data_IF_340911888194
#
_entry.id   IF_340911888194
#
_cell.length_a   1.000
_cell.length_b   1.000
_cell.length_c   1.000
_cell.angle_alpha   90.00
_cell.angle_beta   90.00
_cell.angle_gamma   90.00
#
_symmetry.space_group_name_H-M   'P 1'
#
loop_
_entity.id
_entity.type
_entity.pdbx_description
1 polymer ?
#
# COMPACT_ATOMS: atom_id res chain seq x y z
N UNK A 1 -26.25 -4.01 38.39
CA UNK A 1 -27.37 -3.67 37.26
C UNK A 1 -26.59 -2.20 37.01
N UNK A 2 -26.38 -1.43 37.39
CA UNK A 2 -25.68 0.58 37.14
C UNK A 2 -24.31 0.03 36.69
N UNK A 3 -23.11 -1.09 36.94
CA UNK A 3 -21.50 -1.38 36.44
C UNK A 3 -21.89 -1.83 35.14
N UNK A 4 -22.98 -2.86 35.01
CA UNK A 4 -22.88 -3.71 33.85
C UNK A 4 -23.56 -2.58 32.75
N UNK A 5 -24.29 -1.67 33.03
CA UNK A 5 -24.67 -0.71 31.91
C UNK A 5 -23.58 0.24 31.64
N UNK A 6 -23.30 0.80 32.26
CA UNK A 6 -22.24 1.46 32.34
C UNK A 6 -21.09 1.20 31.57
N UNK A 7 -20.58 -0.58 31.89
CA UNK A 7 -19.53 -1.44 30.62
C UNK A 7 -19.99 -1.55 29.17
N UNK A 8 -21.00 -1.88 29.57
CA UNK A 8 -22.00 -1.83 27.84
C UNK A 8 -21.84 -0.84 27.16
N UNK A 9 -21.82 0.65 27.62
CA UNK A 9 -21.56 2.12 27.16
C UNK A 9 -19.97 2.13 27.03
N UNK A 10 -19.18 1.80 27.74
CA UNK A 10 -17.86 2.24 26.97
C UNK A 10 -17.61 1.41 26.22
N UNK A 11 -17.90 -0.09 25.84
CA UNK A 11 -17.93 -0.91 25.19
C UNK A 11 -18.39 -0.61 23.81
N UNK A 12 -19.40 -0.08 23.87
CA UNK A 12 -20.12 0.77 22.22
C UNK A 12 -19.78 1.73 22.09
N UNK A 13 -19.13 2.66 22.73
CA UNK A 13 -18.51 3.96 22.28
C UNK A 13 -16.95 3.65 22.05
N UNK A 14 -16.07 2.54 22.48
CA UNK A 14 -14.71 2.36 21.67
C UNK A 14 -15.16 1.28 20.37
N UNK A 15 -16.33 0.79 20.13
CA UNK A 15 -16.49 -0.20 18.77
C UNK A 15 -17.09 0.99 17.99
N UNK A 16 -18.03 1.92 18.60
CA UNK A 16 -18.38 3.63 17.35
C UNK A 16 -16.97 4.45 17.00
N UNK A 17 -16.08 4.56 17.82
CA UNK A 17 -15.03 5.31 17.56
C UNK A 17 -13.84 3.82 16.43
N UNK A 18 -13.87 2.75 16.91
CA UNK A 18 -13.03 2.09 15.52
C UNK A 18 -13.46 1.76 14.65
N UNK A 19 -14.81 1.78 14.77
CA UNK A 19 -15.64 1.86 13.30
C UNK A 19 -15.46 3.17 12.45
N UNK A 20 -15.85 4.31 13.41
CA UNK A 20 -14.98 5.96 12.71
C UNK A 20 -13.85 5.92 12.12
N UNK A 21 -12.58 5.27 13.12
CA UNK A 21 -11.47 5.42 12.75
C UNK A 21 -11.26 4.53 11.28
N UNK A 22 -11.65 3.51 11.40
CA UNK A 22 -11.54 2.84 10.32
C UNK A 22 -12.10 3.62 8.70
N UNK A 23 -13.45 4.04 9.07
CA UNK A 23 -13.84 4.83 7.99
C UNK A 23 -13.05 6.16 7.33
N UNK A 24 -12.48 6.73 8.51
CA UNK A 24 -11.74 7.88 7.76
C UNK A 24 -10.80 7.24 7.45
N UNK A 25 -9.96 6.44 8.11
CA UNK A 25 -8.63 5.75 7.44
C UNK A 25 -8.96 5.27 6.17
N UNK A 26 -9.81 4.56 5.87
CA UNK A 26 -10.17 3.81 4.27
C UNK A 26 -9.98 5.18 3.08
N UNK A 27 -8.99 4.56 2.11
CA UNK A 27 -8.51 5.26 1.43
C UNK A 27 -10.06 5.62 0.13
N UNK A 28 -10.81 7.00 0.37
CA UNK A 28 -11.82 7.05 -0.37
C UNK A 28 -11.52 7.60 -1.83
N UNK A 29 -11.15 6.59 -2.83
CA UNK A 29 -10.94 6.60 -3.73
C UNK A 29 -12.11 5.95 -4.70
N UNK A 30 -12.91 6.41 -5.04
CA UNK A 30 -13.95 6.30 -6.49
C UNK A 30 -13.03 6.38 -7.58
N UNK A 31 -12.10 5.73 -7.83
CA UNK A 31 -11.81 5.75 -9.07
C UNK A 31 -12.09 4.43 -9.99
N UNK A 32 -12.37 4.35 -11.23
CA UNK A 32 -12.07 3.31 -11.73
C UNK A 32 -11.23 2.49 -11.81
N UNK A 33 -10.74 1.07 -11.68
CA UNK A 33 -9.22 0.71 -12.12
C UNK A 33 -9.37 0.50 -13.57
N UNK A 34 -8.53 1.43 -14.47
CA UNK A 34 -8.08 0.76 -15.62
C UNK A 34 -6.45 0.73 -15.65
N UNK A 35 -5.70 -0.01 -15.15
CA UNK A 35 -4.55 -0.53 -15.39
C UNK A 35 -4.71 -1.84 -14.58
N UNK A 36 -4.14 -3.00 -15.72
CA UNK A 36 -3.87 -4.30 -15.34
C UNK A 36 -2.46 -4.25 -14.05
N UNK A 37 -2.69 -4.87 -13.10
CA UNK A 37 -1.68 -5.41 -12.05
C UNK A 37 -1.48 -6.76 -11.68
N UNK A 38 -0.19 -7.24 -11.87
CA UNK A 38 -0.43 -8.38 -11.90
C UNK A 38 1.14 -9.09 -11.23
N UNK A 39 1.29 -10.38 -10.61
CA UNK A 39 2.67 -10.71 -10.32
C UNK A 39 2.87 -12.40 -10.47
N UNK A 40 4.24 -12.73 -10.67
CA UNK A 40 4.40 -14.25 -10.86
C UNK A 40 4.26 -14.57 -9.67
N UNK A 41 4.44 -14.16 -9.16
CA UNK A 41 4.48 -14.30 -7.08
C UNK A 41 2.95 -15.28 -6.72
N UNK A 42 2.13 -14.63 -7.28
CA UNK A 42 0.69 -14.94 -6.94
C UNK A 42 -0.76 -14.07 -7.65
N UNK A 43 -1.14 -15.04 -7.66
CA UNK A 43 -2.73 -14.42 -8.32
C UNK A 43 -3.73 -13.57 -7.45
N UNK A 44 -4.21 -12.77 -8.16
CA UNK A 44 -5.12 -11.93 -7.48
C UNK A 44 -6.16 -12.52 -6.35
N UNK A 45 -6.29 -12.13 -5.21
CA UNK A 45 -6.96 -12.75 -4.10
C UNK A 45 -6.13 -14.20 -3.78
N UNK A 46 -4.91 -14.47 -3.95
CA UNK A 46 -4.08 -15.62 -4.18
C UNK A 46 -3.28 -15.53 -2.92
N UNK A 47 -2.87 -16.67 -2.20
CA UNK A 47 -1.97 -16.21 -1.39
C UNK A 47 -0.35 -15.73 -1.59
N UNK A 48 -0.04 -15.29 -1.08
CA UNK A 48 1.30 -14.56 -1.21
C UNK A 48 2.51 -15.27 -0.28
N UNK A 49 3.57 -15.43 -0.93
CA UNK A 49 4.31 -17.04 -0.73
C UNK A 49 5.30 -16.01 0.41
N UNK A 50 5.63 -17.08 1.21
CA UNK A 50 6.44 -16.85 2.39
C UNK A 50 7.68 -16.09 2.19
N UNK A 51 8.03 -16.14 1.14
CA UNK A 51 9.20 -15.17 0.46
C UNK A 51 8.79 -14.01 0.55
N UNK A 52 7.98 -13.37 -0.05
CA UNK A 52 7.44 -12.14 0.27
C UNK A 52 6.90 -11.40 1.74
N UNK A 53 7.35 -12.17 2.67
CA UNK A 53 6.50 -12.17 3.94
C UNK A 53 7.09 -11.64 5.07
N UNK A 54 7.01 -11.48 6.13
CA UNK A 54 7.76 -10.98 7.70
C UNK A 54 8.19 -12.16 7.90
N UNK A 55 7.93 -13.35 7.68
CA UNK A 55 8.02 -14.63 7.88
C UNK A 55 9.55 -15.58 6.99
N UNK A 56 9.37 -14.93 6.29
CA UNK A 56 10.76 -15.48 5.21
C UNK A 56 11.73 -14.19 4.49
N UNK A 57 12.62 -14.29 3.67
CA UNK A 57 13.15 -13.03 2.76
C UNK A 57 12.63 -11.84 2.95
N UNK A 58 11.49 -11.56 3.39
CA UNK A 58 11.05 -9.97 3.61
C UNK A 58 11.76 -9.36 2.17
N UNK A 59 11.22 -9.53 1.03
CA UNK A 59 11.43 -8.97 -0.34
C UNK A 59 10.14 -9.02 -1.17
N UNK A 60 9.92 -7.73 -1.86
CA UNK A 60 9.05 -6.96 -2.32
C UNK A 60 8.49 -8.33 -3.66
N UNK A 61 7.48 -8.39 -3.79
CA UNK A 61 7.02 -9.25 -5.15
C UNK A 61 7.82 -8.34 -6.63
N UNK A 62 7.43 -8.77 -7.90
CA UNK A 62 7.90 -8.42 -9.30
C UNK A 62 6.00 -8.01 -9.09
N UNK A 63 6.02 -6.82 -9.55
CA UNK A 63 4.44 -5.99 -9.93
C UNK A 63 4.56 -5.90 -11.61
N UNK A 64 3.79 -6.61 -12.35
CA UNK A 64 3.81 -6.60 -13.92
C UNK A 64 2.53 -5.32 -13.95
N UNK A 65 2.86 -4.34 -15.12
CA UNK A 65 1.74 -3.48 -15.30
C UNK A 65 1.41 -3.22 -17.08
N UNK A 66 0.49 -3.56 -17.26
CA UNK A 66 -0.25 -3.35 -18.50
C UNK A 66 -1.19 -2.34 -18.84
N UNK A 67 -1.19 -1.98 -19.92
CA UNK A 67 -1.67 -0.77 -20.19
C UNK A 67 -1.47 0.66 -19.41
N UNK A 68 0.06 0.88 -19.46
CA UNK A 68 0.54 1.79 -18.84
C UNK A 68 -0.04 3.29 -20.11
N UNK A 69 -0.43 4.73 -19.71
CA UNK A 69 -0.81 5.52 -20.81
C UNK A 69 0.13 6.34 -21.17
N UNK A 70 0.43 6.55 -22.31
CA UNK A 70 1.46 7.17 -23.05
C UNK A 70 1.56 8.54 -22.62
N UNK A 71 0.66 9.10 -21.99
CA UNK A 71 0.39 10.59 -21.35
C UNK A 71 1.21 10.41 -19.84
N UNK A 72 1.66 9.29 -18.99
CA UNK A 72 2.16 8.79 -18.00
C UNK A 72 3.79 9.52 -17.69
N UNK A 73 3.51 10.13 -17.10
CA UNK A 73 5.23 10.62 -16.39
C UNK A 73 5.87 9.87 -15.09
N UNK A 74 5.06 9.63 -14.36
CA UNK A 74 5.66 8.75 -13.19
C UNK A 74 4.58 7.24 -12.89
N UNK A 75 4.52 7.11 -11.53
CA UNK A 75 4.08 5.73 -10.77
C UNK A 75 4.31 6.01 -9.47
N UNK A 76 3.54 5.21 -8.85
CA UNK A 76 3.16 5.43 -7.28
C UNK A 76 2.72 4.26 -6.96
N UNK A 77 3.55 3.54 -5.76
CA UNK A 77 3.09 1.64 -5.70
C UNK A 77 2.93 1.94 -4.25
N UNK A 78 2.01 1.80 -3.34
CA UNK A 78 1.45 1.97 -1.95
C UNK A 78 0.65 0.17 -1.93
N UNK A 79 1.78 -0.53 -0.69
CA UNK A 79 0.84 -1.44 -0.13
C UNK A 79 -0.06 -1.24 1.18
N UNK A 80 -0.33 -1.58 1.61
CA UNK A 80 -1.64 -1.69 2.38
C UNK A 80 -2.46 -2.79 2.88
N UNK A 81 -2.43 -3.57 4.43
CA UNK A 81 -2.79 -4.01 5.08
C UNK A 81 -4.42 -3.51 5.53
N UNK A 82 -5.54 -4.41 4.94
CA UNK A 82 -6.69 -3.62 5.12
C UNK A 82 -7.81 -4.54 6.21
N UNK A 83 -7.04 -5.62 6.98
CA UNK A 83 -7.63 -6.02 7.94
C UNK A 83 -7.17 -5.42 9.30
N UNK A 84 -6.07 -4.72 9.55
CA UNK A 84 -5.13 -4.11 10.77
C UNK A 84 -6.40 -3.64 11.64
N UNK A 85 -6.82 -3.91 12.94
CA UNK A 85 -8.05 -3.30 13.31
C UNK A 85 -7.98 -2.20 13.51
N UNK A 86 -7.32 -1.10 13.41
CA UNK A 86 -7.37 0.11 13.47
C UNK A 86 -7.57 0.56 12.33
N UNK A 87 -7.68 0.78 11.23
CA UNK A 87 -7.98 0.94 9.86
C UNK A 87 -6.68 0.32 8.93
N UNK A 88 -6.65 1.22 8.05
CA UNK A 88 -5.68 0.33 7.06
C UNK A 88 -4.47 0.68 7.59
N UNK A 89 -3.03 -0.11 7.54
CA UNK A 89 -1.77 -0.31 7.78
C UNK A 89 -0.74 -0.15 6.82
N UNK A 90 -0.20 1.01 6.68
CA UNK A 90 1.05 0.87 5.20
C UNK A 90 2.26 0.01 5.78
N UNK A 91 2.25 -0.63 4.96
CA UNK A 91 3.43 -1.26 4.95
C UNK A 91 4.74 -1.27 3.53
N UNK A 92 4.06 -0.17 2.85
CA UNK A 92 5.28 -0.02 1.65
C UNK A 92 4.54 0.94 1.11
N UNK A 93 5.69 2.49 0.78
CA UNK A 93 4.93 3.28 -0.12
C UNK A 93 6.19 3.80 -1.30
N UNK A 94 5.88 3.50 -2.73
CA UNK A 94 7.32 4.45 -3.50
C UNK A 94 6.63 5.21 -4.47
N UNK A 95 7.46 6.09 -4.96
CA UNK A 95 6.72 6.86 -5.59
C UNK A 95 8.17 7.31 -7.15
N UNK A 96 7.38 8.27 -7.77
CA UNK A 96 8.20 8.76 -8.80
C UNK A 96 9.21 7.30 -9.52
N UNK A 97 8.48 6.80 -9.71
CA UNK A 97 9.23 5.29 -10.68
C UNK A 97 8.68 5.98 -12.02
N UNK A 98 9.53 5.83 -12.68
CA UNK A 98 9.47 6.40 -14.03
C UNK A 98 8.27 5.46 -15.11
N UNK A 99 7.33 6.31 -15.78
CA UNK A 99 6.25 5.16 -16.19
C UNK A 99 6.95 4.54 -17.61
N UNK A 100 8.27 4.55 -18.17
CA UNK A 100 8.50 3.20 -19.04
C UNK A 100 8.93 2.11 -18.28
N UNK A 101 8.76 2.15 -17.00
CA UNK A 101 9.36 0.48 -16.34
C UNK A 101 7.70 0.00 -16.75
N UNK A 102 7.49 -0.75 -17.17
CA UNK A 102 5.90 -1.89 -17.27
C UNK A 102 6.56 -3.12 -16.51
N UNK A 103 7.41 -3.11 -15.50
CA UNK A 103 7.86 -4.01 -14.55
C UNK A 103 8.73 -3.46 -13.25
N UNK A 104 7.71 -3.61 -12.14
CA UNK A 104 8.72 -3.13 -11.09
C UNK A 104 9.65 -4.23 -10.46
N UNK A 105 10.16 -4.69 -10.77
CA UNK A 105 11.11 -5.53 -10.12
C UNK A 105 10.91 -6.31 -8.39
N UNK A 106 11.33 -7.75 -9.07
CA UNK A 106 11.02 -8.24 -6.85
C UNK A 106 12.23 -7.68 -6.77
N UNK A 107 12.25 -7.65 -5.69
CA UNK A 107 13.85 -7.34 -4.68
C UNK A 107 13.85 -5.82 -4.83
N UNK A 108 12.76 -4.81 -4.52
CA UNK A 108 13.24 -3.34 -4.35
C UNK A 108 14.27 -3.36 -3.62
N UNK A 109 15.54 -3.09 -3.61
CA UNK A 109 16.15 -2.06 -2.69
C UNK A 109 15.87 -1.53 -1.40
N UNK A 110 16.45 -2.17 -0.02
CA UNK A 110 15.72 -1.64 0.54
C UNK A 110 16.89 0.03 1.50
N UNK A 111 16.46 0.51 0.36
CA UNK A 111 17.24 1.93 0.58
C UNK A 111 16.04 2.72 0.13
N UNK A 112 16.01 4.21 0.33
CA UNK A 112 15.22 5.31 0.61
C UNK A 112 15.11 5.86 -0.71
N UNK A 113 16.17 5.50 -1.98
CA UNK A 113 16.27 6.40 -3.37
C UNK A 113 17.03 5.09 -4.21
N UNK A 114 16.07 4.35 -4.93
CA UNK A 114 16.19 3.41 -5.36
C UNK A 114 16.43 3.47 -6.76
N UNK A 115 18.20 3.74 -7.08
CA UNK A 115 18.60 4.00 -8.39
C UNK A 115 18.30 3.12 -9.67
N UNK A 116 18.43 1.91 -9.49
CA UNK A 116 18.37 1.14 -10.50
C UNK A 116 16.18 1.21 -10.88
N UNK A 117 15.77 1.72 -10.22
CA UNK A 117 14.35 2.41 -10.85
C UNK A 117 13.95 3.81 -10.84
N UNK A 118 15.17 4.50 -11.69
CA UNK A 118 15.23 5.73 -12.17
C UNK A 118 15.30 6.82 -11.04
N UNK A 119 15.93 6.67 -9.86
CA UNK A 119 15.96 7.24 -8.78
C UNK A 119 14.13 7.35 -7.97
N UNK A 120 13.60 6.37 -8.12
CA UNK A 120 12.14 6.30 -7.41
C UNK A 120 12.61 6.38 -5.81
N UNK A 121 11.97 7.49 -4.92
CA UNK A 121 11.76 7.22 -3.98
C UNK A 121 10.64 6.49 -3.00
N UNK A 122 11.48 5.87 -1.74
CA UNK A 122 10.65 5.03 -1.04
C UNK A 122 10.61 5.96 0.21
N UNK A 123 9.24 6.33 0.87
CA UNK A 123 8.91 7.17 1.98
C UNK A 123 8.33 5.97 3.62
N UNK A 124 8.63 6.56 4.76
CA UNK A 124 7.94 6.18 5.79
C UNK A 124 6.68 5.51 5.61
N UNK A 125 6.62 4.57 6.16
CA UNK A 125 5.72 3.08 6.52
C UNK A 125 5.33 3.61 7.82
N UNK A 126 4.17 2.85 7.76
CA UNK A 126 3.84 2.64 9.59
C UNK A 126 4.52 1.49 9.94
N UNK A 127 5.28 0.63 9.53
CA UNK A 127 6.06 -0.26 9.89
C UNK A 127 7.64 0.17 10.69
N UNK A 128 7.40 1.14 11.51
CA UNK A 128 8.67 1.63 12.32
C UNK A 128 8.96 3.19 11.43
N UNK A 129 8.32 3.24 10.58
CA UNK A 129 8.91 4.23 9.71
C UNK A 129 10.18 3.72 8.71
N UNK A 130 9.69 2.98 8.80
CA UNK A 130 11.14 2.36 7.53
C UNK A 130 11.02 2.34 5.73
N UNK A 131 11.86 2.93 4.91
CA UNK A 131 11.69 3.59 4.08
C UNK A 131 11.38 2.60 3.07
N UNK A 132 11.18 1.01 2.61
CA UNK A 132 11.20 0.06 2.52
C UNK A 132 10.39 -0.86 2.29
N UNK A 133 9.70 -1.60 1.64
CA UNK A 133 9.23 -3.28 1.41
C UNK A 133 9.27 -3.55 3.26
N UNK A 134 8.29 -4.12 3.33
CA UNK A 134 7.88 -4.82 4.68
C UNK A 134 6.70 -5.80 4.96
N UNK A 135 7.13 -6.80 4.60
CA UNK A 135 5.96 -8.35 4.22
C UNK A 135 4.83 -8.25 5.04
N UNK A 136 3.97 -9.46 5.09
CA UNK A 136 3.03 -9.21 5.40
C UNK A 136 3.65 -10.06 6.83
N UNK A 137 3.08 -10.03 7.79
CA UNK A 137 3.12 -10.10 9.38
C UNK A 137 2.15 -10.39 10.69
N UNK A 138 0.90 -10.66 10.19
CA UNK A 138 -0.43 -10.31 10.82
C UNK A 138 0.15 -11.19 12.22
N UNK A 139 -0.38 -10.46 13.41
CA UNK A 139 -0.28 -11.54 14.67
C UNK A 139 -1.46 -12.54 14.83
N UNK A 140 -2.03 -12.40 14.46
CA UNK A 140 -3.29 -12.96 14.68
C UNK A 140 -4.26 -13.53 12.81
N UNK A 141 -4.66 -14.86 12.80
CA UNK A 141 -5.49 -15.23 11.42
C UNK A 141 -5.23 -14.47 10.12
N UNK A 142 -5.91 -15.08 9.05
CA UNK A 142 -5.24 -14.11 7.37
C UNK A 142 -5.89 -13.00 7.30
N UNK A 143 -4.69 -12.55 6.93
CA UNK A 143 -5.24 -10.70 6.86
C UNK A 143 -4.77 -10.67 4.86
N UNK A 144 -5.81 -9.57 4.77
CA UNK A 144 -5.64 -8.96 3.21
C UNK A 144 -4.98 -7.86 2.44
N UNK A 145 -3.82 -8.51 1.80
CA UNK A 145 -2.70 -7.18 1.09
C UNK A 145 -3.41 -6.66 0.32
N UNK A 146 -2.94 -5.54 0.03
CA UNK A 146 -3.68 -4.98 -1.32
C UNK A 146 -2.07 -3.88 -1.60
N UNK A 147 -1.90 -4.28 -2.88
CA UNK A 147 -0.40 -3.55 -3.84
C UNK A 147 -1.24 -2.71 -4.83
N UNK A 148 -1.50 -1.01 -4.69
CA UNK A 148 -2.21 -0.29 -5.76
C UNK A 148 -0.87 0.80 -6.32
N UNK A 149 -1.37 0.72 -7.59
CA UNK A 149 -0.36 1.55 -8.09
C UNK A 149 -1.38 2.10 -8.71
N UNK A 150 -0.29 3.63 -8.95
CA UNK A 150 -1.39 4.88 -9.84
C UNK A 150 -0.30 5.52 -10.85
N UNK A 151 -0.59 5.65 -11.37
CA UNK A 151 -0.40 6.40 -13.19
C UNK A 151 -0.63 8.03 -13.01
N UNK A 152 1.13 8.75 -12.95
CA UNK A 152 0.83 10.13 -13.08
C UNK A 152 0.92 10.75 -13.76
N UNK A 153 0.72 11.99 -14.30
CA UNK A 153 0.81 12.53 -15.62
C UNK A 153 2.05 14.20 -14.89
N UNK A 154 2.58 13.43 -13.70
CA UNK A 154 4.07 14.64 -12.91
C UNK A 154 4.81 13.56 -12.28
N UNK A 155 5.49 14.31 -11.70
CA UNK A 155 6.85 13.97 -10.81
C UNK A 155 6.24 14.19 -9.59
N UNK A 156 6.35 13.93 -8.20
CA UNK A 156 5.91 13.98 -7.08
C UNK A 156 7.40 15.02 -5.97
N UNK A 157 7.01 16.04 -5.68
CA UNK A 157 8.06 17.05 -5.30
C UNK A 157 8.08 16.58 -3.54
N UNK A 158 8.13 15.71 -3.43
CA UNK A 158 8.77 15.20 -1.95
C UNK A 158 9.47 14.72 -1.98
N UNK A 159 10.28 14.38 -0.70
CA UNK A 159 11.46 13.77 0.03
C UNK A 159 11.05 12.88 1.09
N UNK A 160 12.14 11.62 1.08
CA UNK A 160 11.89 10.40 1.80
C UNK A 160 10.97 10.26 3.22
N UNK A 161 11.15 11.42 3.84
CA UNK A 161 10.48 11.52 4.76
C UNK A 161 9.08 11.45 5.06
N UNK A 162 8.40 12.08 3.49
CA UNK A 162 7.36 11.87 3.65
C UNK A 162 6.60 10.55 3.41
N UNK A 163 5.54 9.89 4.30
CA UNK A 163 4.61 8.84 4.00
C UNK A 163 3.37 8.70 3.32
N UNK A 164 2.76 7.57 3.39
CA UNK A 164 1.70 7.45 2.29
C UNK A 164 0.84 8.85 2.24
N UNK A 165 0.49 9.34 3.33
CA UNK A 165 -0.79 10.65 3.62
C UNK A 165 -0.55 11.90 2.25
N UNK A 166 0.78 11.96 2.78
CA UNK A 166 1.48 13.43 1.92
C UNK A 166 1.80 13.35 0.65
N UNK A 167 2.27 11.77 -0.04
CA UNK A 167 2.04 10.74 -1.38
C UNK A 167 0.45 11.11 -1.81
N UNK A 168 -0.47 10.91 -1.05
CA UNK A 168 -2.07 10.28 -1.50
C UNK A 168 -2.45 11.92 -1.82
N UNK A 169 -2.01 12.97 -1.45
CA UNK A 169 -2.22 14.64 -1.00
C UNK A 169 -1.87 14.83 -2.35
N UNK A 170 -0.39 14.77 -2.04
CA UNK A 170 0.29 15.30 -3.79
C UNK A 170 0.19 14.67 -5.02
N UNK A 171 -0.80 13.16 -4.98
CA UNK A 171 -0.92 13.11 -6.21
C UNK A 171 -2.65 13.44 -6.79
N UNK A 172 -2.99 14.33 -5.56
CA UNK A 172 -4.27 14.38 -5.77
C UNK A 172 -4.72 15.49 -7.37
N UNK A 173 -5.26 14.93 -8.50
CA UNK A 173 -5.50 16.15 -9.46
C UNK A 173 -4.51 15.32 -10.49
N UNK A 174 -3.85 14.51 -10.21
CA UNK A 174 -2.66 14.34 -11.48
C UNK A 174 -2.79 12.35 -11.71
N UNK A 175 -3.77 11.57 -11.46
CA UNK A 175 -4.11 10.44 -11.18
C UNK A 175 -4.30 10.19 -12.67
N UNK A 176 -3.95 9.40 -13.45
CA UNK A 176 -4.35 9.74 -14.90
C UNK A 176 -5.10 7.49 -14.64
N UNK A 177 -4.13 7.18 -13.92
CA UNK A 177 -5.00 5.71 -13.96
C UNK A 177 -4.74 4.95 -12.44
N UNK A 178 -5.35 3.89 -12.32
CA UNK A 178 -5.17 3.14 -11.52
C UNK A 178 -5.56 1.72 -11.32
N UNK A 179 -5.15 0.64 -10.90
CA UNK A 179 -5.23 -0.63 -10.62
C UNK A 179 -4.91 -1.11 -9.57
N UNK A 180 -4.83 -2.33 -9.50
CA UNK A 180 -4.80 -3.19 -7.55
C UNK A 180 -4.43 -4.58 -8.08
N UNK A 181 -3.56 -5.27 -7.02
CA UNK A 181 -3.44 -6.67 -6.83
C UNK A 181 -3.23 -6.89 -5.47
N UNK A 182 -4.37 -7.72 -5.24
CA UNK A 182 -4.61 -8.42 -3.73
C UNK A 182 -3.54 -9.37 -3.63
N UNK A 183 -3.66 -9.98 -1.90
CA UNK A 183 -3.22 -10.97 -1.80
C UNK A 183 -3.50 -11.24 -0.33
N UNK A 184 -3.55 -12.66 0.25
CA UNK A 184 -3.73 -13.06 1.46
C UNK A 184 -2.71 -13.79 2.10
N UNK A 185 -2.39 -13.27 3.44
CA UNK A 185 -1.40 -14.19 4.44
C UNK A 185 -2.21 -14.56 5.42
N UNK A 186 -2.06 -15.72 6.46
CA UNK A 186 -2.19 -15.84 7.92
C UNK A 186 -1.77 -17.43 8.51
#
# INVERSE_FOLDING_TARGET
MKKILLIIGIIGVLVLAAILIKTLNTDRFSMTENLKVESDAFENGGKIPIKHTGKGADVSPALMLDGVSSDAVSMVVIMDDLDFPLGTYNHWVMWNIPSSFSVIPEAVPKEPIVSSLGNAIQGKSNYGGKHYYRGPLPPFGSHTYVFKVFVLDTMLELDSDAGKPQVMKAMDGHILQYGTLTGEFG
#
